data_IF_559603463670
#
_entry.id   IF_559603463670
#
_cell.length_a   1.000
_cell.length_b   1.000
_cell.length_c   1.000
_cell.angle_alpha   90.00
_cell.angle_beta   90.00
_cell.angle_gamma   90.00
#
_symmetry.space_group_name_H-M   'P 1'
#
loop_
_entity.id
_entity.type
_entity.pdbx_description
1 polymer ?
#
# COMPACT_ATOMS: atom_id res chain seq x y z
N UNK A 1 3.69 0.31 -11.44
CA UNK A 1 3.93 0.85 -10.23
C UNK A 1 5.33 0.85 -9.93
N UNK A 2 5.48 1.81 -9.00
CA UNK A 2 6.99 2.01 -8.54
C UNK A 2 6.71 1.54 -6.91
N UNK A 3 7.56 1.22 -6.41
CA UNK A 3 7.89 1.46 -4.69
C UNK A 3 9.16 1.65 -4.15
N UNK A 4 9.98 3.13 -3.47
CA UNK A 4 8.87 3.89 -2.77
C UNK A 4 8.69 5.09 -3.94
N UNK A 5 7.47 6.00 -3.33
CA UNK A 5 7.31 7.16 -4.03
C UNK A 5 8.28 7.81 -4.59
N UNK A 6 8.54 8.39 -5.47
CA UNK A 6 9.63 9.10 -6.42
C UNK A 6 9.62 10.66 -6.31
N UNK A 7 8.30 11.06 -6.70
CA UNK A 7 8.16 12.69 -7.15
C UNK A 7 7.63 13.46 -6.30
N UNK A 8 7.79 12.71 -4.48
CA UNK A 8 6.53 13.58 -3.70
C UNK A 8 7.42 14.11 -3.32
N UNK A 9 7.08 15.70 -2.73
CA UNK A 9 8.22 16.40 -1.29
C UNK A 9 7.47 15.83 -0.04
N UNK A 10 8.45 15.52 0.85
CA UNK A 10 8.38 15.66 2.46
C UNK A 10 6.87 15.93 3.10
N UNK A 11 6.39 17.18 2.87
CA UNK A 11 5.19 17.57 2.58
C UNK A 11 3.94 16.92 2.18
N UNK A 12 3.84 17.07 1.04
CA UNK A 12 3.04 16.12 0.17
C UNK A 12 3.01 14.42 1.17
N UNK A 13 4.13 13.92 1.34
CA UNK A 13 4.00 12.63 1.44
C UNK A 13 3.12 12.66 2.95
N UNK A 14 3.65 13.19 3.92
CA UNK A 14 3.20 13.63 5.39
C UNK A 14 1.87 13.72 5.13
N UNK A 15 1.81 14.73 4.41
CA UNK A 15 -0.11 14.96 3.89
C UNK A 15 -0.53 14.15 3.63
N UNK A 16 -0.58 13.34 2.54
CA UNK A 16 -1.08 11.72 2.56
C UNK A 16 -1.14 10.97 3.19
N UNK A 17 0.18 11.09 4.10
CA UNK A 17 0.24 9.68 5.38
C UNK A 17 -0.60 10.00 6.00
N UNK A 18 -0.79 11.34 6.81
CA UNK A 18 -1.29 11.72 7.77
C UNK A 18 -3.08 11.40 7.61
N UNK A 19 -3.57 12.11 6.57
CA UNK A 19 -4.77 11.73 5.87
C UNK A 19 -5.06 10.64 6.19
N UNK A 20 -4.40 9.60 5.35
CA UNK A 20 -4.29 7.94 5.50
C UNK A 20 -4.80 7.45 6.80
N UNK A 21 -4.01 7.60 7.75
CA UNK A 21 -3.97 7.22 9.46
C UNK A 21 -5.34 8.19 9.52
N UNK A 22 -5.65 9.15 9.61
CA UNK A 22 -6.71 9.94 10.11
C UNK A 22 -8.20 9.34 9.40
N UNK A 23 -8.27 8.62 8.26
CA UNK A 23 -9.71 7.90 7.15
C UNK A 23 -9.43 6.80 7.64
N UNK A 24 -8.71 5.82 8.28
CA UNK A 24 -8.71 4.20 8.67
C UNK A 24 -8.87 4.55 10.06
N UNK A 25 -8.72 5.44 10.79
CA UNK A 25 -9.17 5.18 12.15
C UNK A 25 -10.35 5.81 12.38
N UNK A 26 -11.18 6.70 11.14
CA UNK A 26 -12.12 7.33 11.11
C UNK A 26 -13.33 5.78 11.15
N UNK A 27 -12.86 5.12 9.71
CA UNK A 27 -13.69 3.97 9.63
C UNK A 27 -13.53 2.72 10.57
N UNK A 28 -12.42 2.55 11.44
CA UNK A 28 -12.75 1.94 12.39
C UNK A 28 -11.84 0.65 12.30
N UNK A 29 -11.12 0.52 11.00
CA UNK A 29 -10.39 -0.46 10.17
C UNK A 29 -9.47 -1.31 11.27
N UNK A 30 -9.61 -2.25 11.89
CA UNK A 30 -8.74 -3.21 12.18
C UNK A 30 -7.97 -4.10 11.77
N UNK A 31 -6.63 -4.37 10.93
CA UNK A 31 -6.04 -5.23 10.51
C UNK A 31 -5.61 -4.71 9.60
N UNK A 32 -5.01 -4.89 7.86
CA UNK A 32 -5.18 -3.96 6.73
C UNK A 32 -6.13 -3.32 6.04
N UNK A 33 -5.65 -2.65 5.50
CA UNK A 33 -6.36 -1.53 4.19
C UNK A 33 -5.11 -1.06 3.01
N UNK A 34 -5.90 -0.53 2.28
CA UNK A 34 -5.10 -0.20 0.85
C UNK A 34 -6.28 1.38 0.48
N UNK A 35 -5.65 2.18 0.66
CA UNK A 35 -5.96 3.84 0.22
C UNK A 35 -5.07 4.19 -0.91
N UNK A 36 -6.12 4.92 -2.20
CA UNK A 36 -5.57 5.26 -3.08
C UNK A 36 -6.38 6.99 -3.23
N UNK A 37 -5.29 7.94 -3.79
CA UNK A 37 -5.39 9.11 -3.98
C UNK A 37 -5.07 9.67 -5.38
N UNK A 38 -5.80 10.93 -5.76
CA UNK A 38 -4.85 11.58 -7.05
C UNK A 38 -4.66 12.70 -6.42
N UNK A 39 -3.53 12.88 -6.92
CA UNK A 39 -2.41 14.64 -6.24
C UNK A 39 -2.27 15.40 -7.38
N UNK A 40 -2.79 16.48 -7.77
CA UNK A 40 -2.37 17.62 -8.71
C UNK A 40 -1.30 17.61 -9.18
N UNK A 41 -0.33 17.77 -9.79
CA UNK A 41 0.71 17.33 -10.09
C UNK A 41 1.23 18.70 -9.80
N UNK A 42 0.31 19.86 -9.33
CA UNK A 42 1.39 21.06 -10.00
C UNK A 42 0.50 22.09 -8.11
N UNK A 43 0.29 21.35 -7.29
CA UNK A 43 -0.55 21.71 -6.50
C UNK A 43 -0.57 21.10 -5.34
N UNK A 44 -0.96 21.21 -4.04
CA UNK A 44 -0.94 20.26 -3.31
C UNK A 44 -2.64 19.60 -3.01
N UNK A 45 -3.17 20.04 -4.04
CA UNK A 45 -4.94 19.30 -4.39
C UNK A 45 -4.94 17.85 -4.12
N UNK A 46 -5.28 17.55 -2.98
CA UNK A 46 -5.51 15.51 -3.34
C UNK A 46 -7.10 15.39 -3.31
N UNK A 47 -7.60 14.32 -3.90
CA UNK A 47 -8.65 13.67 -3.52
C UNK A 47 -8.63 12.06 -3.14
N UNK A 48 -8.93 11.97 -2.39
CA UNK A 48 -9.28 10.31 -1.79
C UNK A 48 -9.84 9.43 -2.84
N UNK A 49 -9.51 8.23 -3.50
CA UNK A 49 -10.42 7.51 -4.64
C UNK A 49 -11.00 6.37 -4.01
N UNK A 50 -10.49 6.00 -3.19
CA UNK A 50 -10.88 4.47 -2.39
C UNK A 50 -10.23 4.09 -1.39
N UNK A 51 -10.97 3.29 -0.72
CA UNK A 51 -9.97 2.65 0.95
C UNK A 51 -10.78 1.04 0.19
N UNK A 52 -9.71 0.43 0.58
CA UNK A 52 -9.89 -1.36 0.48
C UNK A 52 -9.82 -1.93 1.87
N UNK A 53 -10.93 -2.15 2.88
CA UNK A 53 -10.64 -2.35 4.33
C UNK A 53 -10.46 -4.31 4.03
N UNK A 54 -9.46 -4.44 2.92
CA UNK A 54 -8.75 -5.87 3.37
C UNK A 54 -7.73 -6.04 2.49
N UNK A 55 -6.84 -7.47 2.73
CA UNK A 55 -5.52 -7.67 1.84
C UNK A 55 -5.99 -7.11 0.32
N UNK A 56 -4.96 -6.79 -0.14
CA UNK A 56 -5.33 -6.49 -1.91
C UNK A 56 -3.65 -7.32 -2.90
N UNK A 57 -4.20 -7.22 -4.07
CA UNK A 57 -3.22 -7.61 -4.66
C UNK A 57 -1.57 -6.29 -4.93
N UNK A 58 -1.91 -5.03 -4.36
CA UNK A 58 -0.91 -4.04 -3.84
C UNK A 58 -0.40 -4.06 -2.58
N UNK A 59 -1.01 -5.20 -1.45
CA UNK A 59 -0.42 -5.33 -0.49
C UNK A 59 0.25 -6.58 -0.35
N UNK A 60 0.12 -7.58 -1.42
CA UNK A 60 1.40 -8.62 -1.37
C UNK A 60 2.61 -8.07 -2.20
N UNK A 61 2.04 -6.98 -3.15
CA UNK A 61 3.00 -6.47 -3.89
C UNK A 61 4.54 -5.51 -2.69
N UNK A 62 3.18 -4.98 -2.18
CA UNK A 62 3.64 -4.11 -0.57
C UNK A 62 4.71 -5.06 0.25
N UNK A 63 3.85 -6.33 0.73
CA UNK A 63 4.67 -7.67 1.46
C UNK A 63 6.27 -8.21 0.91
N UNK A 64 5.87 -8.20 -0.56
CA UNK A 64 7.00 -8.40 -0.70
C UNK A 64 8.21 -7.18 -1.09
N UNK A 65 7.69 -5.99 -1.45
CA UNK A 65 8.94 -4.98 -1.57
C UNK A 65 9.10 -4.64 -0.67
N UNK A 66 8.79 -4.95 0.88
CA UNK A 66 9.43 -4.13 2.01
C UNK A 66 9.98 -5.83 2.73
N UNK A 67 9.61 -6.73 2.39
CA UNK A 67 9.60 -8.10 3.31
C UNK A 67 9.15 -8.05 4.42
N UNK A 68 8.15 -7.40 4.68
CA UNK A 68 7.08 -6.84 5.73
C UNK A 68 6.04 -8.05 5.49
N UNK A 69 5.32 -8.83 6.28
CA UNK A 69 4.39 -9.74 6.39
C UNK A 69 2.41 -9.40 6.61
N UNK A 70 2.21 -8.42 5.66
CA UNK A 70 1.18 -7.11 6.01
C UNK A 70 0.00 -8.35 6.38
N UNK A 71 0.07 -9.59 5.81
CA UNK A 71 -1.16 -10.38 5.87
C UNK A 71 -1.15 -11.05 7.09
N UNK A 72 0.17 -11.88 7.55
CA UNK A 72 0.41 -11.87 8.56
C UNK A 72 -0.07 -11.33 10.37
N UNK A 73 0.55 -10.00 10.21
CA UNK A 73 0.42 -9.02 10.84
C UNK A 73 -0.89 -8.73 10.85
N UNK A 74 -1.80 -8.69 9.81
CA UNK A 74 -3.11 -8.38 9.86
C UNK A 74 -4.09 -9.42 10.45
N UNK A 75 -3.82 -10.33 10.77
CA UNK A 75 -4.22 -12.04 11.35
C UNK A 75 -3.78 -11.75 12.43
N UNK A 76 -2.54 -11.24 13.10
CA UNK A 76 -2.36 -11.17 14.58
C UNK A 76 -3.15 -9.82 15.20
N UNK A 77 -3.08 -8.63 14.29
CA UNK A 77 -4.11 -7.62 15.09
C UNK A 77 -5.64 -8.09 15.29
N UNK A 78 -6.19 -8.97 14.36
CA UNK A 78 -7.26 -9.76 14.27
C UNK A 78 -7.69 -10.72 15.58
N UNK A 79 -7.09 -11.07 16.09
CA UNK A 79 -6.93 -11.63 17.55
C UNK A 79 -6.71 -10.98 18.27
N UNK A 80 -6.36 -9.65 18.17
CA UNK A 80 -6.50 -8.66 19.43
C UNK A 80 -4.87 -8.28 19.68
N UNK A 81 -3.92 -8.87 19.44
CA UNK A 81 -2.39 -8.58 19.47
C UNK A 81 -2.13 -7.55 18.73
N UNK A 82 -1.42 -6.36 19.75
CA UNK A 82 -0.89 -5.25 19.37
C UNK A 82 0.29 -5.24 18.19
N UNK A 83 0.52 -4.37 17.21
CA UNK A 83 1.90 -4.14 16.66
C UNK A 83 3.59 -4.15 17.32
N UNK A 84 2.91 -3.70 18.33
CA UNK A 84 4.30 -3.92 19.57
C UNK A 84 4.96 -4.69 20.05
N UNK A 85 3.50 -6.10 20.10
CA UNK A 85 3.73 -7.20 20.82
C UNK A 85 3.93 -8.72 19.53
N UNK A 86 4.22 -7.67 18.30
CA UNK A 86 4.43 -9.15 17.03
C UNK A 86 5.82 -8.85 16.48
N UNK A 87 6.27 -9.62 16.56
CA UNK A 87 7.90 -9.43 16.44
C UNK A 87 8.33 -9.43 14.99
N UNK A 88 9.29 -8.52 14.70
CA UNK A 88 9.79 -8.77 13.05
C UNK A 88 10.59 -10.13 12.50
N UNK A 89 10.21 -10.41 11.80
CA UNK A 89 10.98 -12.31 11.58
C UNK A 89 12.38 -11.62 10.81
N UNK A 90 12.06 -10.60 9.77
CA UNK A 90 13.59 -10.40 9.45
C UNK A 90 14.72 -9.70 9.96
N UNK A 91 14.09 -8.55 11.01
CA UNK A 91 15.60 -8.51 11.57
C UNK A 91 15.66 -9.15 13.52
N UNK A 92 14.94 -9.83 13.71
CA UNK A 92 15.19 -10.21 14.78
C UNK A 92 15.36 -10.02 15.91
N UNK A 93 14.99 -8.35 15.76
CA UNK A 93 15.10 -7.41 16.91
C UNK A 93 14.24 -6.54 17.26
N UNK A 94 13.73 -6.22 16.35
CA UNK A 94 12.60 -5.31 16.15
C UNK A 94 10.97 -5.91 16.66
N UNK A 95 10.11 -4.94 16.51
CA UNK A 95 8.48 -5.30 16.50
C UNK A 95 7.85 -4.85 15.07
N UNK A 96 6.74 -5.63 15.10
CA UNK A 96 5.84 -4.84 13.47
C UNK A 96 5.74 -3.49 13.72
N UNK A 97 6.01 -2.87 14.83
CA UNK A 97 5.18 -1.28 14.99
C UNK A 97 5.80 -0.36 14.11
N UNK A 98 6.50 -0.57 13.16
CA UNK A 98 7.20 0.39 12.54
C UNK A 98 6.95 0.59 10.67
N UNK A 99 7.63 1.94 10.06
CA UNK A 99 7.10 2.03 8.58
C UNK A 99 8.65 1.33 7.84
N UNK A 100 8.22 0.50 7.06
CA UNK A 100 9.89 -0.23 6.40
C UNK A 100 10.26 1.14 5.52
N UNK A 101 12.05 1.36 5.28
CA UNK A 101 12.41 2.23 4.78
C UNK A 101 13.39 1.18 3.26
N UNK A 102 13.57 1.00 2.08
CA UNK A 102 13.78 0.84 1.00
C UNK A 102 15.19 1.42 0.64
N UNK A 103 16.46 0.83 0.47
CA UNK A 103 17.53 1.12 -0.35
C UNK A 103 17.84 0.89 -1.76
N UNK A 104 16.60 0.15 -2.47
CA UNK A 104 16.17 -0.17 -3.60
C UNK A 104 14.76 0.33 -4.33
N UNK A 105 14.35 0.13 -5.40
CA UNK A 105 13.53 0.94 -6.48
C UNK A 105 12.77 -0.87 -6.70
N UNK A 106 11.45 -1.12 -6.30
CA UNK A 106 11.26 -2.19 -6.92
C UNK A 106 9.87 -1.39 -8.05
N UNK A 107 9.76 -2.76 -9.30
CA UNK A 107 9.31 -2.09 -10.12
C UNK A 107 8.12 -3.43 -10.36
N UNK A 108 6.90 -2.89 -10.68
CA UNK A 108 6.10 -3.62 -10.82
C UNK A 108 5.39 -3.57 -12.01
N UNK A 109 5.32 -4.17 -13.11
CA UNK A 109 4.89 -3.95 -14.73
C UNK A 109 3.91 -5.04 -14.98
N UNK A 110 2.48 -4.95 -15.26
CA UNK A 110 1.46 -5.99 -15.29
C UNK A 110 1.74 -6.58 -16.87
N UNK A 111 1.08 -7.67 -16.77
CA UNK A 111 1.07 -9.04 -17.69
C UNK A 111 -0.19 -8.50 -18.48
N UNK A 112 0.08 -8.89 -19.98
CA UNK A 112 -1.21 -8.75 -20.93
C UNK A 112 -1.14 -10.08 -21.63
N UNK A 113 -1.90 -10.88 -21.95
CA UNK A 113 -2.07 -11.99 -22.94
C UNK A 113 -3.16 -11.74 -23.71
N UNK A 114 -3.65 -10.48 -24.69
CA UNK A 114 -4.41 -10.09 -25.68
C UNK A 114 -3.91 -10.47 -26.97
N UNK A 115 -3.08 -11.65 -27.09
CA UNK A 115 -2.74 -12.43 -28.30
C UNK A 115 -3.93 -13.46 -28.47
N UNK A 116 -4.61 -13.87 -27.39
CA UNK A 116 -5.42 -15.02 -27.42
C UNK A 116 -6.74 -14.34 -27.65
N UNK A 117 -7.17 -13.16 -27.75
CA UNK A 117 -8.49 -12.32 -27.98
C UNK A 117 -8.65 -11.60 -29.06
N UNK A 118 -8.80 -11.72 -30.52
CA UNK A 118 -8.58 -10.91 -31.54
C UNK A 118 -9.62 -10.17 -31.59
N UNK A 119 -11.04 -10.26 -30.66
CA UNK A 119 -11.82 -9.18 -30.86
C UNK A 119 -12.26 -8.28 -29.45
N UNK A 120 -10.88 -7.88 -28.90
CA UNK A 120 -10.77 -6.94 -27.33
C UNK A 120 -9.92 -5.91 -28.08
N UNK A 121 -10.21 -5.40 -27.55
CA UNK A 121 -9.19 -3.92 -27.45
C UNK A 121 -8.26 -3.87 -26.52
N UNK A 122 -6.87 -3.29 -27.44
CA UNK A 122 -5.63 -3.22 -26.55
C UNK A 122 -5.40 -2.51 -25.82
N UNK A 123 -6.26 -1.61 -25.68
CA UNK A 123 -5.99 -0.40 -24.86
C UNK A 123 -6.43 -0.55 -23.61
N UNK A 124 -5.83 -0.17 -22.52
CA UNK A 124 -5.56 -0.01 -21.22
C UNK A 124 -7.06 1.42 -20.79
N UNK A 125 -7.68 0.99 -19.94
CA UNK A 125 -8.18 2.11 -18.90
C UNK A 125 -9.02 1.54 -18.26
N UNK A 126 -9.90 2.23 -17.55
CA UNK A 126 -11.19 2.00 -16.44
C UNK A 126 -12.55 1.58 -17.20
N UNK A 127 -12.48 1.97 -18.48
CA UNK A 127 -14.26 1.73 -19.14
C UNK A 127 -13.55 1.14 -20.41
#
# INVERSE_FOLDING_TARGET
VVAPSQTLSNKEYNMLRTTAINVIRHFGIVGECNIQYALNPNSEEYYIIEVNARLSRSSALASKATGYPLAYVAAKLALGIRLPDIYNSVTGKTTACFEPSLDYCVVKIPRWDLGKFHRVSTKIGSS
#
